data_IF_704604305914
#
_entry.id   IF_704604305914
#
_cell.length_a   1.000
_cell.length_b   1.000
_cell.length_c   1.000
_cell.angle_alpha   90.00
_cell.angle_beta   90.00
_cell.angle_gamma   90.00
#
_symmetry.space_group_name_H-M   'P 1'
#
loop_
_entity.id
_entity.type
_entity.pdbx_description
1 polymer ?
#
# COMPACT_ATOMS: atom_id res chain seq x y z
N UNK A 1 -4.44 2.20 12.43
CA UNK A 1 -5.12 1.67 11.04
C UNK A 1 -6.17 -0.10 10.41
N UNK A 2 -6.03 -0.89 11.72
CA UNK A 2 -7.10 -1.89 11.78
C UNK A 2 -7.94 -1.65 11.68
N UNK A 3 -8.77 -0.77 12.75
CA UNK A 3 -10.12 -0.37 12.36
C UNK A 3 -11.20 -0.05 10.71
N UNK A 4 -9.94 0.93 10.29
CA UNK A 4 -10.47 1.45 8.69
C UNK A 4 -10.81 -0.17 7.97
N UNK A 5 -9.39 -0.96 8.22
CA UNK A 5 -9.26 -1.71 7.19
C UNK A 5 -10.61 -2.88 7.30
N UNK A 6 -11.09 -3.24 8.65
CA UNK A 6 -12.39 -3.85 9.37
C UNK A 6 -13.31 -3.45 8.28
N UNK A 7 -13.78 -1.54 8.66
CA UNK A 7 -14.52 -1.63 7.49
C UNK A 7 -14.36 -2.19 5.80
N UNK A 8 -13.28 -1.33 5.84
CA UNK A 8 -13.48 -1.60 4.13
C UNK A 8 -13.21 -3.22 3.37
N UNK A 9 -13.51 -4.26 4.66
CA UNK A 9 -13.27 -5.52 4.03
C UNK A 9 -15.28 -5.95 4.21
N UNK A 10 -15.47 -5.55 5.54
CA UNK A 10 -16.81 -5.88 6.30
C UNK A 10 -18.16 -5.26 5.48
N UNK A 11 -17.50 -3.62 5.37
CA UNK A 11 -18.71 -2.86 4.95
C UNK A 11 -19.53 -3.01 3.16
N UNK A 12 -20.95 -2.91 3.06
CA UNK A 12 -21.26 -2.62 1.89
C UNK A 12 -21.32 -1.14 1.10
N UNK A 13 -20.65 -0.53 1.28
CA UNK A 13 -20.47 0.92 1.39
C UNK A 13 -18.99 0.85 0.56
N UNK A 14 -18.02 -0.12 0.22
CA UNK A 14 -16.96 -0.10 -0.45
C UNK A 14 -17.32 -1.76 -1.35
N UNK A 15 -16.91 -0.77 -2.63
CA UNK A 15 -17.07 -1.90 -4.08
C UNK A 15 -16.17 -2.93 -3.63
N UNK A 16 -15.82 -3.96 -2.97
CA UNK A 16 -14.84 -4.62 -3.15
C UNK A 16 -13.35 -4.10 -2.89
N UNK A 17 -12.92 -3.20 -2.35
CA UNK A 17 -11.50 -2.49 -2.44
C UNK A 17 -10.31 -3.21 -2.15
N UNK A 18 -9.21 -3.06 -3.44
CA UNK A 18 -7.86 -3.48 -2.91
C UNK A 18 -7.39 -2.66 -2.03
N UNK A 19 -6.97 -3.78 -0.87
CA UNK A 19 -6.35 -3.07 0.44
C UNK A 19 -4.91 -3.16 0.22
N UNK A 20 -4.15 -2.26 0.10
CA UNK A 20 -2.37 -2.23 0.03
C UNK A 20 -1.82 -1.98 1.60
N UNK A 21 -0.96 -2.85 2.18
CA UNK A 21 -0.71 -2.17 3.55
C UNK A 21 0.65 -2.33 3.65
N UNK A 22 1.37 -1.06 3.46
CA UNK A 22 2.99 -1.25 4.15
C UNK A 22 3.43 -0.19 5.30
N UNK A 23 4.48 -0.61 5.62
CA UNK A 23 5.02 0.44 6.50
C UNK A 23 5.97 2.24 6.41
N UNK A 24 6.64 2.76 6.94
CA UNK A 24 7.61 3.54 6.67
C UNK A 24 8.96 2.85 6.26
N UNK A 25 9.45 2.60 7.59
CA UNK A 25 10.63 1.22 6.94
C UNK A 25 10.44 0.52 5.73
N UNK A 26 9.58 -0.77 5.27
CA UNK A 26 9.29 -1.35 4.49
C UNK A 26 9.29 -0.20 2.74
N UNK A 27 8.93 0.95 2.48
CA UNK A 27 9.07 1.48 1.97
C UNK A 27 10.40 2.17 1.95
N UNK A 28 11.25 2.67 2.47
CA UNK A 28 12.27 3.00 2.72
C UNK A 28 13.26 2.12 2.32
N UNK A 29 13.04 0.75 2.82
CA UNK A 29 13.91 -0.34 2.41
C UNK A 29 13.41 -0.11 0.36
N UNK A 30 12.85 0.09 -0.10
CA UNK A 30 12.86 0.04 -1.10
C UNK A 30 13.78 1.04 -2.51
N UNK A 31 14.43 1.49 -1.81
CA UNK A 31 14.77 2.60 -2.30
C UNK A 31 16.30 3.21 -1.37
N UNK A 32 17.21 4.24 -2.32
CA UNK A 32 17.87 5.12 -1.53
C UNK A 32 17.42 6.71 -1.45
N UNK A 33 18.12 7.53 -0.41
CA UNK A 33 17.18 8.50 -0.40
C UNK A 33 18.19 9.16 0.07
N UNK A 34 19.74 9.33 0.12
CA UNK A 34 20.39 9.83 0.71
C UNK A 34 20.84 10.91 -0.41
N UNK A 35 21.36 12.16 0.33
CA UNK A 35 21.88 13.37 -0.17
C UNK A 35 20.78 13.86 -1.61
N UNK A 36 19.35 14.16 -1.92
CA UNK A 36 18.71 14.00 -3.01
C UNK A 36 17.78 15.43 -2.64
N UNK A 37 17.77 16.40 -3.42
CA UNK A 37 16.77 17.07 -3.15
C UNK A 37 15.33 17.03 -3.05
N UNK A 38 14.48 18.08 -2.76
CA UNK A 38 13.09 17.94 -2.80
C UNK A 38 12.04 17.24 -3.78
N UNK A 39 12.30 18.03 -4.98
CA UNK A 39 11.50 17.84 -6.37
C UNK A 39 11.90 16.12 -6.63
N UNK A 40 13.69 15.86 -6.50
CA UNK A 40 13.87 14.45 -7.22
C UNK A 40 13.25 13.56 -5.72
N UNK A 41 13.35 13.94 -4.44
CA UNK A 41 12.39 12.85 -3.43
C UNK A 41 11.14 13.00 -3.78
N UNK A 42 10.19 13.82 -3.95
CA UNK A 42 8.90 13.89 -4.42
C UNK A 42 8.39 12.52 -5.82
N UNK A 43 9.09 12.82 -6.55
CA UNK A 43 8.96 11.92 -7.93
C UNK A 43 9.50 10.78 -7.36
N UNK A 44 11.00 10.29 -6.19
CA UNK A 44 11.02 8.69 -6.51
C UNK A 44 10.43 8.11 -5.32
N UNK A 45 9.59 8.89 -4.70
CA UNK A 45 9.05 8.75 -3.54
C UNK A 45 7.27 8.17 -4.54
N UNK A 46 6.74 8.87 -5.47
CA UNK A 46 5.76 8.68 -6.41
C UNK A 46 5.80 7.10 -6.69
N UNK A 47 7.45 6.58 -7.07
CA UNK A 47 7.41 5.77 -8.18
C UNK A 47 7.39 4.67 -6.83
N UNK A 48 8.23 4.65 -5.61
CA UNK A 48 8.39 3.35 -4.62
C UNK A 48 6.53 3.14 -4.56
N UNK A 49 5.87 4.02 -4.02
CA UNK A 49 4.82 3.85 -3.40
C UNK A 49 3.79 3.07 -4.81
N UNK A 50 4.20 4.06 -5.96
CA UNK A 50 3.37 3.03 -7.16
C UNK A 50 3.85 1.68 -7.31
N UNK A 51 5.39 1.33 -6.76
CA UNK A 51 6.27 -0.08 -7.46
C UNK A 51 4.90 -0.79 -6.03
N UNK A 52 5.11 -0.40 -4.93
CA UNK A 52 4.61 -1.38 -3.57
C UNK A 52 3.27 -1.54 -4.37
N UNK A 53 2.16 -0.68 -4.90
CA UNK A 53 0.84 -0.86 -4.64
C UNK A 53 0.43 -1.93 -6.69
N UNK A 54 1.46 -1.26 -7.66
CA UNK A 54 1.84 -2.66 -8.42
C UNK A 54 2.05 -4.29 -8.31
N UNK A 55 3.07 -4.28 -7.24
CA UNK A 55 3.24 -5.64 -6.72
C UNK A 55 2.17 -6.15 -6.07
N UNK A 56 1.24 -5.56 -5.00
CA UNK A 56 0.19 -6.27 -4.81
C UNK A 56 -1.07 -6.38 -5.39
N UNK A 57 -1.45 -5.37 -6.34
CA UNK A 57 -2.29 -5.83 -7.33
C UNK A 57 -2.10 -6.71 -7.69
N UNK A 58 -0.58 -6.98 -8.75
CA UNK A 58 0.00 -8.41 -9.09
C UNK A 58 -0.56 -9.59 -8.24
N UNK A 59 -0.14 -9.83 -6.76
CA UNK A 59 -0.38 -10.79 -6.25
C UNK A 59 -2.08 -11.11 -6.56
N UNK A 60 -2.77 -10.63 -6.70
CA UNK A 60 -4.38 -10.58 -6.83
C UNK A 60 -4.81 -11.09 -7.96
N UNK A 61 -4.44 -10.42 -9.13
CA UNK A 61 -4.48 -11.13 -10.43
C UNK A 61 -4.37 -12.29 -10.76
N UNK A 62 -5.22 -13.20 -10.70
CA UNK A 62 -5.34 -14.75 -11.03
C UNK A 62 -5.23 -15.02 -12.28
N UNK A 63 -5.71 -14.16 -13.32
CA UNK A 63 -5.23 -14.29 -14.95
C UNK A 63 -5.02 -12.79 -15.33
N UNK A 64 -4.07 -12.84 -16.44
CA UNK A 64 -3.66 -11.54 -16.74
C UNK A 64 -3.47 -11.73 -18.55
N UNK A 65 -4.10 -10.77 -19.05
CA UNK A 65 -4.80 -11.14 -20.28
C UNK A 65 -3.81 -9.49 -20.74
N UNK A 66 -3.85 -8.57 -20.45
CA UNK A 66 -3.28 -6.98 -20.65
C UNK A 66 -1.45 -6.74 -20.75
N UNK A 67 -1.07 -6.41 -21.18
CA UNK A 67 0.33 -5.98 -21.23
C UNK A 67 0.78 -5.28 -19.14
N UNK A 68 0.04 -4.97 -19.09
CA UNK A 68 0.38 -4.05 -18.00
C UNK A 68 -0.06 -4.95 -16.65
N UNK A 69 -0.83 -6.08 -16.62
CA UNK A 69 -1.83 -6.51 -15.89
C UNK A 69 0.14 -7.80 -15.84
N UNK A 70 0.36 -8.17 -17.10
CA UNK A 70 1.17 -9.50 -17.02
C UNK A 70 2.28 -8.29 -16.19
N UNK A 71 2.54 -7.10 -16.56
CA UNK A 71 4.01 -6.52 -15.48
C UNK A 71 3.74 -6.78 -14.19
N UNK A 72 2.62 -6.44 -13.98
CA UNK A 72 2.13 -6.25 -11.96
C UNK A 72 2.41 -7.57 -11.96
N UNK A 73 1.99 -8.64 -12.23
CA UNK A 73 2.16 -9.81 -11.95
C UNK A 73 3.45 -10.41 -11.92
N UNK A 74 4.23 -9.85 -12.72
CA UNK A 74 5.74 -10.33 -12.63
C UNK A 74 6.64 -9.73 -11.98
N UNK A 75 6.36 -8.31 -11.82
CA UNK A 75 6.94 -8.00 -10.42
C UNK A 75 6.65 -8.39 -9.23
N UNK A 76 5.27 -9.12 -9.18
CA UNK A 76 4.93 -9.62 -8.10
C UNK A 76 5.50 -10.78 -7.86
N UNK A 77 5.88 -11.84 -8.70
CA UNK A 77 6.61 -12.69 -8.39
C UNK A 77 8.30 -12.43 -8.31
N UNK A 78 8.79 -11.27 -9.05
CA UNK A 78 10.09 -11.33 -8.42
C UNK A 78 10.12 -10.93 -7.08
N UNK A 79 8.75 -9.96 -6.74
CA UNK A 79 9.36 -9.44 -5.39
C UNK A 79 8.97 -10.82 -4.10
N UNK A 80 8.26 -12.02 -4.23
CA UNK A 80 8.14 -13.15 -3.46
C UNK A 80 9.33 -14.24 -3.95
N UNK A 81 9.36 -14.67 -5.06
CA UNK A 81 10.45 -15.63 -4.97
C UNK A 81 12.09 -15.09 -5.44
N UNK A 82 12.91 -15.89 -4.00
CA UNK A 82 14.39 -15.98 -4.52
C UNK A 82 14.42 -17.28 -5.79
N UNK A 83 14.86 -16.31 -6.90
CA UNK A 83 15.16 -17.21 -8.12
C UNK A 83 14.87 -18.38 -8.39
N UNK A 84 14.01 -19.04 -8.90
CA UNK A 84 14.51 -20.08 -9.75
C UNK A 84 13.15 -20.71 -10.69
N UNK A 85 11.90 -19.98 -10.51
CA UNK A 85 10.91 -20.45 -11.86
C UNK A 85 10.09 -19.39 -11.68
N UNK A 86 10.09 -18.35 -12.23
CA UNK A 86 9.37 -17.00 -12.27
C UNK A 86 8.83 -17.33 -13.76
N UNK A 87 9.08 -17.94 -14.89
CA UNK A 87 8.69 -17.88 -15.93
C UNK A 87 7.90 -19.09 -16.38
N UNK A 88 7.97 -20.26 -15.78
CA UNK A 88 6.97 -21.64 -15.74
C UNK A 88 5.73 -21.37 -14.96
N UNK A 89 5.48 -20.75 -14.07
CA UNK A 89 3.77 -21.08 -13.56
C UNK A 89 3.21 -19.91 -14.27
N UNK A 90 3.54 -18.75 -15.21
CA UNK A 90 2.32 -18.28 -15.53
C UNK A 90 2.25 -18.97 -17.20
N UNK A 91 3.14 -19.17 -18.30
CA UNK A 91 3.36 -20.22 -18.93
C UNK A 91 2.52 -21.16 -19.35
N UNK A 92 2.83 -21.91 -17.94
CA UNK A 92 1.63 -23.01 -17.55
C UNK A 92 0.28 -22.96 -17.84
N UNK A 93 0.06 -21.69 -16.60
CA UNK A 93 -1.76 -21.37 -16.58
C UNK A 93 -2.12 -20.97 -17.94
N UNK A 94 -1.50 -19.98 -18.46
CA UNK A 94 -1.91 -19.50 -19.52
C UNK A 94 -2.24 -20.64 -21.00
N UNK A 95 -1.22 -21.25 -21.37
CA UNK A 95 -1.07 -22.77 -22.39
C UNK A 95 -2.01 -23.47 -22.02
N UNK A 96 -1.94 -24.03 -20.65
CA UNK A 96 -3.38 -24.70 -20.71
C UNK A 96 -4.96 -24.63 -20.50
N UNK A 97 -4.74 -23.22 -20.96
CA UNK A 97 -6.26 -23.02 -20.73
C UNK A 97 -6.38 -22.27 -23.09
N UNK A 98 -5.75 -22.05 -23.21
CA UNK A 98 -5.26 -21.62 -24.42
C UNK A 98 -4.25 -22.35 -25.33
N UNK A 99 -4.37 -23.63 -26.21
CA UNK A 99 -2.79 -24.21 -27.08
C UNK A 99 -3.20 -23.19 -28.20
N UNK A 100 -2.02 -23.33 -28.55
CA UNK A 100 -1.47 -22.31 -29.56
C UNK A 100 -0.88 -20.66 -29.43
N UNK A 101 -0.83 -20.11 -28.57
CA UNK A 101 -0.74 -19.06 -28.03
C UNK A 101 1.20 -18.61 -27.54
N UNK A 102 1.84 -18.07 -28.78
CA UNK A 102 3.02 -18.00 -28.87
C UNK A 102 3.70 -16.59 -28.04
N UNK A 103 3.47 -16.36 -26.88
CA UNK A 103 3.63 -15.38 -26.19
C UNK A 103 5.65 -15.09 -26.04
N UNK A 104 6.12 -14.45 -26.44
CA UNK A 104 7.39 -14.19 -25.94
C UNK A 104 7.08 -12.94 -24.84
N UNK A 105 8.17 -13.84 -24.27
CA UNK A 105 8.06 -12.83 -22.69
C UNK A 105 9.58 -12.12 -22.54
N UNK A 106 9.64 -10.86 -22.50
CA UNK A 106 10.44 -9.72 -21.80
C UNK A 106 10.34 -9.67 -21.09
N UNK A 107 11.36 -9.78 -19.83
CA UNK A 107 11.50 -10.01 -18.62
C UNK A 107 11.74 -7.87 -18.89
N UNK A 108 10.95 -7.32 -18.31
CA UNK A 108 10.90 -5.80 -18.27
C UNK A 108 10.13 -5.30 -16.99
N UNK A 109 11.21 -5.06 -15.90
CA UNK A 109 10.95 -4.18 -14.86
C UNK A 109 10.43 -2.92 -15.47
N UNK A 110 9.42 -2.53 -15.04
CA UNK A 110 8.63 -1.38 -15.80
C UNK A 110 9.24 -0.42 -15.28
N UNK A 111 10.02 0.62 -16.22
CA UNK A 111 10.53 2.00 -16.27
C UNK A 111 10.18 3.02 -15.03
N UNK A 112 8.40 3.57 -15.66
CA UNK A 112 7.54 3.69 -14.73
C UNK A 112 6.26 3.43 -13.95
N UNK A 113 6.47 3.41 -12.72
CA UNK A 113 4.96 2.29 -11.90
C UNK A 113 4.22 3.10 -11.74
N UNK A 114 4.65 4.79 -11.93
CA UNK A 114 3.10 5.58 -11.74
C UNK A 114 2.15 5.59 -13.18
N UNK A 115 2.64 5.04 -13.79
CA UNK A 115 1.55 5.14 -15.51
C UNK A 115 1.26 3.95 -15.49
N UNK A 116 1.93 2.59 -15.02
CA UNK A 116 1.39 1.22 -14.84
C UNK A 116 0.37 1.11 -14.20
N UNK A 117 0.14 2.13 -13.26
CA UNK A 117 -0.78 2.06 -12.15
C UNK A 117 -2.30 2.80 -12.71
N UNK A 118 -1.95 4.23 -13.45
CA UNK A 118 -2.68 5.00 -14.26
C UNK A 118 -3.66 4.10 -14.96
N UNK A 119 -3.03 3.03 -16.15
CA UNK A 119 -3.30 2.76 -17.31
C UNK A 119 -3.91 1.79 -16.56
N UNK A 120 -3.60 1.04 -15.25
CA UNK A 120 -4.56 -0.59 -14.56
C UNK A 120 -5.61 0.24 -14.48
N UNK A 121 -5.56 1.87 -13.33
CA UNK A 121 -6.86 2.10 -13.00
C UNK A 121 -7.88 2.58 -13.76
N UNK A 122 -7.27 3.05 -14.95
CA UNK A 122 -8.13 3.48 -16.37
C UNK A 122 -9.08 2.23 -16.46
N UNK A 123 -8.26 0.79 -16.50
CA UNK A 123 -8.95 -0.37 -17.23
C UNK A 123 -10.16 -0.69 -16.08
N UNK A 124 -9.78 -0.99 -14.99
CA UNK A 124 -10.22 -1.21 -13.55
C UNK A 124 -11.08 -0.05 -13.09
N UNK A 125 -11.73 0.84 -13.59
CA UNK A 125 -12.40 1.82 -12.55
C UNK A 125 -13.20 1.74 -11.60
N UNK A 126 -13.31 1.10 -11.70
CA UNK A 126 -14.63 0.51 -10.17
C UNK A 126 -14.20 -0.23 -9.21
N UNK A 127 -12.27 -0.40 -9.38
CA UNK A 127 -11.30 -1.27 -7.78
C UNK A 127 -11.20 0.09 -7.41
N UNK A 128 -11.56 0.47 -6.11
CA UNK A 128 -11.00 1.38 -5.31
C UNK A 128 -9.55 0.76 -4.94
N UNK A 129 -8.79 1.93 -4.88
CA UNK A 129 -7.34 1.19 -4.31
C UNK A 129 -7.51 1.78 -2.73
N UNK A 130 -6.89 1.14 -1.94
CA UNK A 130 -6.98 1.75 -0.47
C UNK A 130 -5.14 1.15 0.01
N UNK A 131 -4.39 2.17 0.02
CA UNK A 131 -3.01 2.41 0.93
C UNK A 131 -2.85 2.50 2.01
N UNK A 132 -2.72 1.57 3.13
CA UNK A 132 -2.45 2.20 4.35
C UNK A 132 -1.00 1.94 4.82
N UNK A 133 -0.77 2.81 5.17
CA UNK A 133 1.01 3.31 5.19
C UNK A 133 1.31 3.82 6.74
N UNK A 134 1.73 2.38 8.08
CA UNK A 134 1.86 3.15 9.34
C UNK A 134 3.58 3.35 9.20
N UNK A 135 3.43 4.17 10.64
CA UNK A 135 4.80 5.02 10.75
C UNK A 135 5.89 5.14 10.06
N UNK A 136 5.42 6.04 8.99
CA UNK A 136 6.36 6.71 7.86
C UNK A 136 7.83 7.36 8.65
N UNK A 137 7.32 7.80 9.71
CA UNK A 137 8.22 8.07 10.27
C UNK A 137 8.91 7.53 11.65
N UNK A 138 9.02 5.95 11.24
CA UNK A 138 9.86 5.13 12.33
C UNK A 138 11.42 5.22 12.59
N UNK A 139 11.84 5.85 11.88
CA UNK A 139 13.46 6.74 12.07
C UNK A 139 13.54 8.06 11.58
N UNK A 140 12.54 8.64 11.77
CA UNK A 140 13.12 10.32 12.01
C UNK A 140 13.93 10.24 13.03
N UNK A 141 15.00 11.32 12.56
CA UNK A 141 15.85 12.34 13.21
C UNK A 141 15.30 13.94 13.03
N UNK A 142 15.21 14.64 13.96
CA UNK A 142 15.01 16.05 13.58
C UNK A 142 16.22 16.60 12.88
N UNK A 143 16.16 16.46 11.53
CA UNK A 143 17.37 17.11 10.65
C UNK A 143 16.59 17.32 9.40
N UNK A 144 17.00 18.49 8.92
CA UNK A 144 16.99 18.74 7.32
C UNK A 144 16.65 18.19 6.08
N UNK A 145 17.69 16.87 6.30
CA UNK A 145 17.42 15.28 5.30
C UNK A 145 16.19 14.56 5.57
N UNK A 146 15.85 14.48 7.01
CA UNK A 146 14.45 13.94 7.32
C UNK A 146 13.54 14.28 6.89
N UNK A 147 13.26 16.08 7.44
CA UNK A 147 11.91 16.97 6.99
C UNK A 147 11.72 17.00 5.68
N UNK A 148 12.92 17.03 4.66
CA UNK A 148 12.57 16.89 3.23
C UNK A 148 12.36 15.19 2.54
N UNK A 149 12.80 14.83 3.23
CA UNK A 149 12.62 13.02 2.89
C UNK A 149 11.03 13.00 2.96
N UNK A 150 10.53 12.84 4.40
CA UNK A 150 9.42 12.84 4.41
C UNK A 150 8.54 13.51 4.51
N UNK A 151 8.79 15.24 4.25
CA UNK A 151 7.54 16.09 3.72
C UNK A 151 7.59 16.07 2.06
N UNK A 152 8.88 15.70 0.91
CA UNK A 152 8.41 15.08 0.23
C UNK A 152 7.10 13.98 0.11
N UNK A 153 7.50 12.79 0.66
CA UNK A 153 6.72 11.74 1.04
C UNK A 153 5.09 12.35 1.14
N UNK A 154 4.87 13.28 1.79
CA UNK A 154 3.50 13.47 1.64
C UNK A 154 3.34 14.96 0.39
N UNK A 155 3.88 15.51 -0.15
CA UNK A 155 3.72 15.52 -1.29
C UNK A 155 3.37 15.01 -2.83
N UNK A 156 4.21 13.78 -2.51
CA UNK A 156 3.96 12.89 -3.47
C UNK A 156 2.80 12.39 -3.29
N UNK A 157 2.45 11.80 -2.48
CA UNK A 157 1.18 10.83 -1.96
C UNK A 157 0.10 12.09 -2.26
N UNK A 158 0.03 13.01 -2.02
CA UNK A 158 -1.09 14.32 -2.61
C UNK A 158 -1.23 13.83 -3.96
N UNK A 159 -0.24 14.40 -4.78
CA UNK A 159 -0.04 14.04 -6.24
C UNK A 159 -0.44 12.89 -7.00
N UNK A 160 -0.26 12.25 -5.96
CA UNK A 160 -0.94 10.41 -6.45
C UNK A 160 -2.16 10.57 -6.57
N UNK A 161 -2.48 10.57 -5.04
CA UNK A 161 -4.39 10.48 -4.76
C UNK A 161 -5.10 11.84 -5.97
N UNK A 162 -4.60 12.71 -6.43
CA UNK A 162 -5.06 13.37 -7.62
C UNK A 162 -4.77 13.33 -8.93
N UNK A 163 -4.35 12.75 -9.05
CA UNK A 163 -3.03 12.26 -10.75
C UNK A 163 -4.41 10.46 -10.81
N UNK A 164 -4.42 9.57 -9.93
CA UNK A 164 -4.68 8.27 -10.04
C UNK A 164 -6.04 8.49 -9.33
N UNK A 165 -6.95 7.61 -10.72
CA UNK A 165 -8.96 7.72 -10.43
C UNK A 165 -8.08 6.20 -9.48
N UNK A 166 -9.56 6.54 -8.59
CA UNK A 166 -9.76 5.79 -7.45
C UNK A 166 -8.48 5.60 -6.51
N UNK A 167 -7.73 6.01 -6.24
CA UNK A 167 -6.30 5.80 -5.24
C UNK A 167 -6.98 6.61 -4.28
N UNK A 168 -7.22 5.80 -2.84
CA UNK A 168 -6.84 6.33 -1.80
C UNK A 168 -5.83 6.17 -0.55
N UNK A 169 -5.26 7.15 -0.22
CA UNK A 169 -4.20 6.74 0.47
C UNK A 169 -4.16 7.47 1.89
N UNK A 170 -4.01 6.50 3.19
CA UNK A 170 -3.81 6.89 4.44
C UNK A 170 -2.57 6.46 4.96
N UNK A 171 -2.22 7.64 5.74
CA UNK A 171 -1.00 7.71 6.48
C UNK A 171 -0.91 8.11 7.85
N UNK A 172 -0.12 7.39 9.02
CA UNK A 172 -0.37 7.55 10.45
C UNK A 172 1.18 8.11 10.24
N UNK A 173 1.29 8.77 11.30
CA UNK A 173 2.60 9.88 11.63
C UNK A 173 2.51 10.43 12.66
N UNK A 174 3.29 10.46 13.71
CA UNK A 174 3.44 11.24 14.82
C UNK A 174 3.18 12.48 15.38
N UNK A 175 2.92 12.73 16.42
CA UNK A 175 2.27 14.35 16.63
C UNK A 175 3.57 15.34 16.57
N UNK A 176 4.62 15.13 17.14
CA UNK A 176 5.78 15.57 17.02
C UNK A 176 6.69 15.54 15.62
N UNK A 177 6.45 14.61 15.16
CA UNK A 177 7.06 14.58 13.70
C UNK A 177 6.19 15.50 12.48
N UNK A 178 4.94 15.48 12.81
CA UNK A 178 4.00 16.57 12.17
C UNK A 178 4.17 18.11 12.31
N UNK A 179 4.44 17.95 14.02
CA UNK A 179 4.61 19.48 13.93
C UNK A 179 5.87 20.22 13.42
N UNK A 180 6.73 19.07 13.27
CA UNK A 180 8.18 19.58 12.33
C UNK A 180 8.09 19.84 11.13
N UNK A 181 7.09 19.45 10.48
CA UNK A 181 7.11 19.14 9.04
C UNK A 181 6.17 20.09 8.49
N UNK A 182 5.14 20.68 9.40
CA UNK A 182 4.17 21.59 9.01
C UNK A 182 4.54 23.09 8.13
N UNK A 183 5.87 23.27 8.87
CA UNK A 183 6.47 24.51 8.36
C UNK A 183 7.04 24.76 6.46
N UNK A 184 7.09 23.14 6.04
CA UNK A 184 7.33 22.88 4.90
C UNK A 184 6.36 23.71 4.08
N UNK A 185 6.51 24.80 3.01
CA UNK A 185 5.93 25.22 2.19
C UNK A 185 5.04 24.34 1.51
N UNK A 186 5.03 23.21 1.20
CA UNK A 186 4.00 22.48 0.48
C UNK A 186 3.14 21.48 1.43
N UNK A 187 3.68 21.42 2.11
CA UNK A 187 2.63 20.95 3.44
C UNK A 187 1.43 21.53 3.99
N UNK A 188 1.33 23.02 3.53
CA UNK A 188 0.30 23.46 4.32
C UNK A 188 -1.01 23.60 3.80
N UNK A 189 -1.31 22.79 2.72
CA UNK A 189 -2.29 21.97 2.03
C UNK A 189 -2.94 20.80 2.39
N UNK A 190 -2.25 20.52 2.64
CA UNK A 190 -2.06 18.80 3.93
C UNK A 190 -2.97 18.86 4.94
N UNK A 191 -2.68 20.03 5.87
CA UNK A 191 -3.68 20.46 6.81
C UNK A 191 -5.14 20.07 6.86
N UNK A 192 -5.87 20.32 6.04
CA UNK A 192 -7.29 19.73 5.28
C UNK A 192 -7.25 18.12 5.20
N UNK A 193 -6.14 17.52 5.60
CA UNK A 193 -6.66 16.03 5.24
C UNK A 193 -5.85 15.33 6.36
N UNK A 194 -5.85 16.30 7.89
CA UNK A 194 -5.02 15.72 8.74
C UNK A 194 -6.69 15.26 9.90
N UNK A 195 -6.35 14.35 10.09
CA UNK A 195 -7.19 13.63 11.23
C UNK A 195 -6.64 13.43 12.33
N UNK A 196 -6.69 14.31 13.79
CA UNK A 196 -5.80 13.60 15.03
C UNK A 196 -6.40 12.83 15.66
N UNK A 197 -5.94 11.71 15.74
CA UNK A 197 -6.25 11.51 16.90
C UNK A 197 -6.44 10.90 18.24
N UNK A 198 -7.29 11.69 19.12
CA UNK A 198 -6.96 11.77 20.18
C UNK A 198 -7.52 10.83 21.54
N UNK A 199 -6.23 10.43 22.02
CA UNK A 199 -6.79 8.94 22.80
C UNK A 199 -6.93 9.60 24.51
N UNK A 200 -8.65 9.23 24.70
CA UNK A 200 -9.02 9.55 25.85
C UNK A 200 -8.80 8.65 27.07
N UNK A 201 -8.59 8.59 28.37
CA UNK A 201 -8.73 7.51 29.32
C UNK A 201 -9.35 6.67 29.28
N UNK A 202 -10.64 6.87 28.76
CA UNK A 202 -12.21 6.56 28.73
C UNK A 202 -11.86 5.65 27.63
N UNK A 203 -11.72 5.79 26.41
CA UNK A 203 -11.53 5.50 25.09
C UNK A 203 -10.28 4.31 25.10
N UNK A 204 -9.07 4.14 26.02
CA UNK A 204 -7.81 3.82 26.29
C UNK A 204 -8.89 2.49 26.88
N UNK A 205 -9.53 2.85 27.66
CA UNK A 205 -10.16 1.59 28.68
C UNK A 205 -11.02 0.76 28.03
N UNK A 206 -12.00 1.41 26.87
CA UNK A 206 -13.14 0.87 26.10
C UNK A 206 -12.32 -0.21 25.47
N UNK A 207 -10.89 0.40 24.36
CA UNK A 207 -9.99 -0.56 23.97
C UNK A 207 -9.80 -1.85 24.36
N UNK A 208 -9.43 -1.20 26.01
CA UNK A 208 -8.48 -2.77 26.46
C UNK A 208 -9.40 -3.60 26.78
N UNK A 209 -10.79 -3.61 27.32
CA UNK A 209 -12.14 -4.03 27.35
C UNK A 209 -12.33 -4.60 26.49
N UNK A 210 -12.40 -4.05 25.17
CA UNK A 210 -13.16 -4.63 23.88
C UNK A 210 -11.92 -5.51 23.55
N UNK A 211 -10.99 -5.63 23.67
CA UNK A 211 -9.81 -6.45 23.22
C UNK A 211 -9.71 -7.51 24.12
N UNK A 212 -9.77 -8.02 25.92
CA UNK A 212 -9.66 -8.42 26.58
C UNK A 212 -11.08 -8.97 26.22
N UNK A 213 -12.04 -8.61 26.27
CA UNK A 213 -13.34 -9.32 25.78
C UNK A 213 -13.41 -10.38 24.28
N UNK A 214 -12.35 -9.55 23.94
CA UNK A 214 -12.45 -10.85 22.26
C UNK A 214 -11.26 -12.11 22.19
N UNK A 215 -10.37 -11.51 23.03
CA UNK A 215 -9.60 -12.64 23.59
C UNK A 215 -10.56 -13.91 24.51
N UNK A 216 -11.26 -13.52 25.36
CA UNK A 216 -11.77 -14.44 26.17
C UNK A 216 -13.01 -15.25 25.11
N UNK A 217 -13.91 -14.54 24.63
CA UNK A 217 -14.33 -15.09 23.84
C UNK A 217 -13.66 -16.12 23.05
N UNK A 218 -12.60 -15.77 22.05
CA UNK A 218 -12.17 -16.78 21.59
C UNK A 218 -12.01 -17.75 21.82
N UNK A 219 -10.99 -17.83 22.94
CA UNK A 219 -10.47 -19.18 23.82
C UNK A 219 -11.85 -19.56 24.13
N UNK A 220 -12.80 -19.05 24.87
CA UNK A 220 -14.00 -19.65 25.43
C UNK A 220 -14.49 -21.04 24.05
N UNK A 221 -14.30 -20.04 22.71
CA UNK A 221 -14.70 -20.93 21.85
C UNK A 221 -14.06 -21.94 21.30
N UNK A 222 -12.76 -21.70 21.52
CA UNK A 222 -11.92 -23.19 21.24
C UNK A 222 -11.59 -23.99 22.49
N UNK A 223 -12.07 -23.82 23.63
CA UNK A 223 -12.53 -24.69 24.34
C UNK A 223 -13.91 -25.05 24.14
N UNK A 224 -14.56 -24.91 23.63
CA UNK A 224 -15.85 -25.56 23.74
C UNK A 224 -16.34 -26.15 22.19
N UNK A 225 -14.81 -26.61 21.57
CA UNK A 225 -14.93 -27.60 20.32
C UNK A 225 -15.70 -26.81 18.95
N UNK A 226 -16.33 -25.64 19.27
CA UNK A 226 -16.78 -24.73 18.16
C UNK A 226 -15.40 -24.09 16.56
N UNK A 227 -14.35 -24.82 17.18
CA UNK A 227 -12.98 -24.62 16.23
C UNK A 227 -13.27 -25.27 15.09
N UNK A 228 -13.73 -25.82 14.02
CA UNK A 228 -13.53 -26.04 12.77
C UNK A 228 -14.95 -26.35 12.29
N UNK A 229 -15.30 -25.54 11.31
CA UNK A 229 -15.66 -25.45 9.94
C UNK A 229 -16.02 -24.27 9.26
N UNK A 230 -15.75 -23.40 8.60
CA UNK A 230 -15.60 -22.32 7.24
C UNK A 230 -14.03 -21.93 7.36
#
# INVERSE_FOLDING_TARGET
>A
MSRLEYKLRNSSDYENPIIVRSTGNALLGLGDFQGKDQAYLENYWKQIVCKKINIEIGKLIGFALADNEISMVEAAELEGIKSKNLVGALVSRIKGKIPYLNLELKKSIPDNWEQLLKTYQESHSKSAVWVLIDDIDAKYLDTEEYQIRIGSFFSAIRGLVHDVKNLNIRVTVRTDVWHNLRYLEDLDKLEQYLIEINWTKNRTKEMLAKRISSNAFKAANMMLGKGKNL
#
